data_IF_399592926525
#
_entry.id   IF_399592926525
#
_cell.length_a   1.000
_cell.length_b   1.000
_cell.length_c   1.000
_cell.angle_alpha   90.00
_cell.angle_beta   90.00
_cell.angle_gamma   90.00
#
_symmetry.space_group_name_H-M   'P 1'
#
loop_
_entity.id
_entity.type
_entity.pdbx_description
1 polymer ?
#
# COMPACT_ATOMS: atom_id res chain seq x y z
N UNK A 1 -47.61 -55.92 37.16
CA UNK A 1 -46.96 -55.40 36.60
C UNK A 1 -46.11 -54.35 36.79
N UNK A 2 -44.91 -54.25 36.61
CA UNK A 2 -44.10 -52.89 37.20
C UNK A 2 -44.50 -52.03 35.75
N UNK A 3 -44.82 -50.61 35.58
CA UNK A 3 -44.74 -49.81 34.43
C UNK A 3 -42.88 -49.74 34.30
N UNK A 4 -43.13 -50.18 32.73
CA UNK A 4 -42.01 -50.20 32.29
C UNK A 4 -41.33 -49.13 31.26
N UNK A 5 -41.99 -47.88 31.41
CA UNK A 5 -42.07 -46.76 30.61
C UNK A 5 -40.62 -45.56 31.01
N UNK A 6 -40.20 -45.08 30.24
CA UNK A 6 -39.10 -44.27 30.39
C UNK A 6 -39.64 -42.84 29.32
N UNK A 7 -39.36 -41.41 30.03
CA UNK A 7 -39.62 -40.48 29.73
C UNK A 7 -37.97 -40.11 29.45
N UNK A 8 -37.77 -39.49 28.36
CA UNK A 8 -36.45 -38.62 27.54
C UNK A 8 -36.53 -37.32 27.94
N UNK A 9 -36.01 -36.27 28.22
CA UNK A 9 -35.50 -35.35 28.74
C UNK A 9 -33.85 -35.00 27.74
N UNK A 10 -34.20 -34.51 26.27
CA UNK A 10 -33.11 -34.41 25.12
C UNK A 10 -32.75 -35.65 24.46
N UNK A 11 -32.18 -35.89 23.43
CA UNK A 11 -32.23 -36.58 22.57
C UNK A 11 -31.58 -37.68 22.32
N UNK A 12 -31.81 -38.84 21.91
CA UNK A 12 -30.99 -40.32 22.06
C UNK A 12 -29.51 -40.38 20.75
N UNK A 13 -29.86 -39.02 20.11
CA UNK A 13 -28.59 -38.66 19.30
C UNK A 13 -28.23 -37.35 19.58
N UNK A 14 -27.36 -36.92 20.26
CA UNK A 14 -26.72 -35.81 20.43
C UNK A 14 -25.20 -35.73 20.59
N UNK A 15 -24.83 -34.16 20.32
CA UNK A 15 -23.52 -33.82 20.53
C UNK A 15 -23.06 -34.15 21.67
N UNK A 16 -21.18 -34.56 21.62
CA UNK A 16 -20.48 -34.61 22.58
C UNK A 16 -20.69 -33.71 23.75
N UNK A 17 -21.55 -32.72 23.25
CA UNK A 17 -21.20 -31.34 25.07
C UNK A 17 -22.73 -31.78 25.11
N UNK A 18 -23.62 -32.39 25.03
CA UNK A 18 -25.03 -32.58 25.00
C UNK A 18 -24.81 -34.03 25.88
N UNK A 19 -25.86 -34.41 26.85
CA UNK A 19 -27.03 -35.23 27.45
C UNK A 19 -27.91 -35.65 27.31
N UNK A 20 -28.49 -37.02 27.43
CA UNK A 20 -30.00 -36.90 28.03
C UNK A 20 -30.31 -37.50 29.05
N UNK A 21 -31.53 -37.22 29.80
CA UNK A 21 -31.81 -37.85 31.11
C UNK A 21 -33.00 -38.83 30.49
N UNK A 22 -32.94 -40.18 30.56
CA UNK A 22 -33.85 -41.23 30.91
C UNK A 22 -34.46 -41.29 32.79
N UNK A 23 -35.97 -41.29 32.05
CA UNK A 23 -36.51 -41.05 33.74
C UNK A 23 -37.40 -42.38 33.73
N UNK A 24 -37.21 -43.55 34.31
CA UNK A 24 -37.94 -44.54 34.41
C UNK A 24 -39.44 -44.14 35.22
N UNK A 25 -40.70 -44.55 35.23
CA UNK A 25 -41.88 -44.74 35.53
C UNK A 25 -41.77 -45.02 37.36
N UNK A 26 -42.85 -44.65 37.93
CA UNK A 26 -42.81 -44.55 39.43
C UNK A 26 -42.47 -46.32 39.75
N UNK A 27 -41.53 -46.64 40.42
CA UNK A 27 -41.37 -47.83 41.13
C UNK A 27 -40.75 -47.72 42.69
N UNK A 28 -40.30 -49.10 43.32
CA UNK A 28 -39.32 -48.78 44.10
C UNK A 28 -38.02 -48.74 44.42
N UNK A 29 -37.45 -49.39 43.71
CA UNK A 29 -36.16 -50.07 43.17
C UNK A 29 -36.07 -50.29 42.15
N UNK A 30 -34.75 -49.08 41.48
CA UNK A 30 -34.59 -49.47 39.92
C UNK A 30 -32.70 -50.23 39.89
N UNK A 31 -32.47 -50.50 39.07
CA UNK A 31 -31.29 -51.06 38.27
C UNK A 31 -30.67 -50.51 37.17
N UNK A 32 -30.48 -49.87 36.50
CA UNK A 32 -29.98 -49.45 35.23
C UNK A 32 -28.49 -50.05 34.88
N UNK A 33 -29.07 -50.30 33.83
CA UNK A 33 -27.81 -51.42 32.81
C UNK A 33 -25.93 -50.60 33.41
N UNK A 34 -25.77 -49.10 33.96
CA UNK A 34 -24.97 -48.44 34.33
C UNK A 34 -24.66 -49.20 35.44
N UNK A 35 -25.61 -49.75 36.46
CA UNK A 35 -25.19 -49.90 37.81
C UNK A 35 -25.78 -49.12 38.84
N UNK A 36 -26.41 -47.90 38.09
CA UNK A 36 -27.14 -47.08 38.97
C UNK A 36 -28.46 -47.62 39.52
N UNK A 37 -28.94 -46.73 40.83
CA UNK A 37 -30.28 -46.91 41.44
C UNK A 37 -31.32 -46.46 41.23
N UNK A 38 -31.41 -45.28 41.08
CA UNK A 38 -32.10 -43.74 41.00
C UNK A 38 -32.96 -44.11 39.82
N UNK A 39 -34.30 -43.64 39.96
CA UNK A 39 -35.44 -43.30 38.96
C UNK A 39 -34.45 -43.07 38.21
N UNK A 40 -34.13 -41.49 37.61
CA UNK A 40 -33.44 -41.06 36.44
C UNK A 40 -31.88 -41.21 36.62
N UNK A 41 -31.25 -41.24 35.03
CA UNK A 41 -29.87 -41.70 34.86
C UNK A 41 -29.76 -40.34 33.45
N UNK A 42 -28.69 -39.57 33.66
CA UNK A 42 -27.84 -38.89 32.55
C UNK A 42 -27.04 -39.33 31.81
N UNK A 43 -26.81 -39.55 30.71
CA UNK A 43 -26.22 -40.21 29.90
C UNK A 43 -25.45 -39.03 28.99
N UNK A 44 -23.88 -39.31 29.28
CA UNK A 44 -23.56 -38.28 28.00
C UNK A 44 -22.53 -39.38 27.04
N UNK A 45 -22.78 -40.23 26.48
CA UNK A 45 -21.57 -41.67 25.78
C UNK A 45 -22.93 -42.31 25.09
N UNK A 46 -21.80 -43.10 24.62
CA UNK A 46 -22.86 -44.06 23.11
C UNK A 46 -22.71 -45.15 23.84
N UNK A 47 -24.45 -45.66 23.82
CA UNK A 47 -24.70 -47.02 24.53
C UNK A 47 -25.79 -47.59 24.30
N UNK A 48 -26.14 -48.37 25.07
CA UNK A 48 -27.79 -49.20 25.50
C UNK A 48 -28.25 -49.18 26.72
N UNK A 49 -29.06 -48.70 27.28
CA UNK A 49 -29.43 -48.26 28.51
C UNK A 49 -30.69 -48.64 28.80
N UNK A 50 -30.76 -49.65 29.81
CA UNK A 50 -32.33 -49.97 30.30
C UNK A 50 -32.23 -50.05 31.61
N UNK A 51 -33.88 -50.29 32.22
CA UNK A 51 -33.67 -50.45 34.04
C UNK A 51 -34.75 -51.50 33.89
N UNK A 52 -33.97 -52.23 35.28
CA UNK A 52 -35.00 -53.63 35.85
C UNK A 52 -35.85 -52.20 37.11
N UNK A 53 -37.36 -52.81 37.12
CA UNK A 53 -38.16 -51.52 37.85
C UNK A 53 -38.82 -53.43 38.55
N UNK A 54 -38.32 -52.85 39.93
CA UNK A 54 -39.24 -53.30 40.95
C UNK A 54 -40.19 -52.60 41.90
N UNK A 55 -41.30 -53.19 42.13
CA UNK A 55 -42.81 -52.61 42.73
C UNK A 55 -42.21 -53.02 44.17
N UNK A 56 -43.18 -52.85 44.70
CA UNK A 56 -43.91 -52.99 46.53
C UNK A 56 -43.75 -54.31 46.62
N UNK A 57 -44.21 -55.00 45.50
CA UNK A 57 -44.92 -55.97 45.87
C UNK A 57 -43.66 -57.29 45.15
N UNK A 58 -42.66 -56.44 45.04
CA UNK A 58 -41.24 -57.56 44.51
C UNK A 58 -41.42 -58.05 43.39
N UNK A 59 -42.44 -57.19 42.32
CA UNK A 59 -42.35 -57.61 40.85
C UNK A 59 -41.45 -57.08 40.46
N UNK A 60 -40.77 -57.71 39.14
CA UNK A 60 -39.45 -56.95 38.48
C UNK A 60 -39.71 -57.07 37.22
N UNK A 61 -39.41 -56.39 36.16
CA UNK A 61 -39.13 -55.97 34.93
C UNK A 61 -38.25 -55.03 34.06
N UNK A 62 -38.12 -55.79 33.20
CA UNK A 62 -37.05 -54.59 32.19
C UNK A 62 -37.84 -53.91 31.67
N UNK A 63 -37.27 -52.67 31.13
CA UNK A 63 -37.87 -51.83 30.20
C UNK A 63 -36.65 -52.09 28.87
N UNK A 64 -37.74 -51.55 27.85
CA UNK A 64 -37.12 -51.14 26.43
C UNK A 64 -35.75 -50.62 26.78
N UNK A 65 -34.66 -51.46 25.93
CA UNK A 65 -33.46 -50.71 25.60
C UNK A 65 -33.42 -49.31 25.07
N UNK A 66 -32.62 -48.13 25.43
CA UNK A 66 -32.77 -46.98 24.96
C UNK A 66 -31.12 -46.96 24.47
N UNK A 67 -30.65 -46.49 22.76
CA UNK A 67 -29.20 -46.49 22.10
C UNK A 67 -29.75 -45.23 22.44
N UNK A 68 -28.19 -44.70 22.71
CA UNK A 68 -28.01 -43.22 22.60
C UNK A 68 -26.78 -43.63 21.54
N UNK A 69 -26.61 -42.46 20.29
CA UNK A 69 -25.42 -41.96 19.54
C UNK A 69 -25.01 -40.93 19.68
N UNK A 70 -23.55 -40.89 19.93
CA UNK A 70 -22.49 -39.59 20.20
C UNK A 70 -22.10 -39.15 18.95
N UNK A 71 -22.34 -38.09 18.89
CA UNK A 71 -21.77 -37.54 17.32
C UNK A 71 -20.62 -36.61 17.64
N UNK A 72 -19.74 -36.72 17.17
CA UNK A 72 -18.34 -35.53 16.66
C UNK A 72 -18.79 -34.66 16.62
N UNK A 73 -18.18 -33.61 17.70
CA UNK A 73 -17.85 -32.07 17.49
C UNK A 73 -17.66 -31.54 16.16
N UNK A 74 -17.95 -30.36 15.81
CA UNK A 74 -16.99 -30.22 14.78
C UNK A 74 -15.88 -29.19 14.70
N UNK A 75 -14.83 -29.43 13.53
CA UNK A 75 -13.58 -29.11 13.55
C UNK A 75 -13.39 -27.78 13.33
N UNK A 76 -13.10 -27.27 14.23
CA UNK A 76 -13.00 -25.48 14.18
C UNK A 76 -11.26 -25.01 14.09
N UNK A 77 -10.69 -26.00 12.85
CA UNK A 77 -9.32 -25.46 12.34
C UNK A 77 -9.76 -24.15 11.27
N UNK A 78 -9.06 -23.87 10.77
CA UNK A 78 -8.93 -22.76 10.09
C UNK A 78 -7.76 -22.55 9.41
N UNK A 79 -7.85 -22.81 8.18
CA UNK A 79 -6.25 -22.32 7.88
C UNK A 79 -6.18 -21.11 6.50
N UNK A 80 -5.09 -19.97 7.37
CA UNK A 80 -5.17 -19.23 6.90
C UNK A 80 -4.12 -19.24 5.71
N UNK A 81 -4.62 -18.22 4.31
CA UNK A 81 -3.78 -17.97 3.40
C UNK A 81 -3.55 -16.18 3.13
N UNK A 82 -2.04 -16.10 3.52
CA UNK A 82 -1.51 -14.54 3.40
C UNK A 82 -1.26 -14.55 4.84
N UNK A 83 -0.78 -13.64 4.81
CA UNK A 83 -0.30 -12.73 6.19
C UNK A 83 -1.75 -11.97 6.95
N UNK A 84 -1.66 -11.99 8.16
CA UNK A 84 -2.42 -11.59 9.16
C UNK A 84 -2.50 -10.13 9.48
N UNK A 85 -1.36 -9.62 9.38
CA UNK A 85 -0.82 -8.12 9.19
C UNK A 85 -0.53 -8.08 7.40
N UNK A 86 -0.97 -7.02 6.99
CA UNK A 86 -1.05 -6.70 5.34
C UNK A 86 -1.14 -5.33 5.18
N UNK A 87 -0.55 -4.78 3.84
CA UNK A 87 -1.15 -3.50 3.52
C UNK A 87 -2.46 -3.44 3.13
N UNK A 88 -2.69 -2.29 2.67
CA UNK A 88 -4.37 -1.76 2.36
C UNK A 88 -4.39 -2.65 0.93
N UNK A 89 -3.71 -2.85 0.12
CA UNK A 89 -3.85 -3.10 -0.90
C UNK A 89 -3.88 -5.04 -1.51
N UNK A 90 -3.53 -5.58 -0.10
CA UNK A 90 -3.27 -7.12 0.46
C UNK A 90 -4.84 -7.18 0.78
N UNK A 91 -4.86 -8.96 0.67
CA UNK A 91 -5.86 -9.41 1.58
C UNK A 91 -5.46 -10.90 2.51
N UNK A 92 -6.23 -11.54 3.23
CA UNK A 92 -5.90 -12.62 3.61
C UNK A 92 -7.06 -13.75 3.44
N UNK A 93 -7.04 -14.58 3.09
CA UNK A 93 -8.41 -15.54 3.28
C UNK A 93 -8.12 -16.66 4.56
N UNK A 94 -9.26 -16.92 5.24
CA UNK A 94 -9.69 -17.71 6.19
C UNK A 94 -10.69 -18.45 5.61
N UNK A 95 -9.91 -19.79 5.52
CA UNK A 95 -10.61 -21.09 5.61
C UNK A 95 -11.24 -22.55 6.65
N UNK A 96 -12.33 -22.49 6.93
CA UNK A 96 -12.91 -23.02 8.03
C UNK A 96 -12.80 -24.45 7.38
N UNK A 97 -12.59 -25.77 8.52
CA UNK A 97 -12.48 -26.98 8.02
C UNK A 97 -13.63 -27.66 7.36
N UNK A 98 -13.63 -28.21 6.86
CA UNK A 98 -15.35 -29.29 6.26
C UNK A 98 -16.14 -29.22 7.11
N UNK A 99 -17.56 -29.00 6.91
CA UNK A 99 -18.44 -28.56 7.72
C UNK A 99 -19.83 -28.22 6.83
N UNK A 100 -21.05 -28.85 7.25
CA UNK A 100 -22.11 -28.43 6.54
C UNK A 100 -22.73 -27.20 6.39
N UNK A 101 -22.69 -26.46 7.56
CA UNK A 101 -22.96 -24.65 7.60
C UNK A 101 -21.68 -23.87 8.28
N UNK A 102 -21.65 -22.62 8.14
CA UNK A 102 -20.84 -22.08 8.21
C UNK A 102 -21.67 -20.67 8.65
N UNK A 103 -21.20 -19.87 10.30
CA UNK A 103 -21.47 -18.26 10.07
C UNK A 103 -20.38 -17.83 10.50
N UNK A 104 -19.63 -16.73 9.77
CA UNK A 104 -18.50 -15.63 10.14
C UNK A 104 -18.81 -14.69 11.05
N UNK A 105 -18.34 -14.20 12.02
CA UNK A 105 -18.33 -12.84 12.94
C UNK A 105 -18.75 -11.86 11.65
N UNK A 106 -18.50 -11.70 10.60
CA UNK A 106 -18.97 -10.78 9.54
C UNK A 106 -20.34 -10.98 8.91
N UNK A 107 -20.59 -12.18 9.57
CA UNK A 107 -21.98 -12.40 8.60
C UNK A 107 -21.95 -13.42 7.12
N UNK A 108 -20.46 -13.77 7.08
CA UNK A 108 -20.46 -14.53 5.93
C UNK A 108 -21.03 -15.65 5.91
N UNK A 109 -21.69 -16.89 5.30
CA UNK A 109 -22.23 -17.92 5.18
C UNK A 109 -21.22 -19.43 4.68
N UNK A 110 -19.94 -18.87 3.93
CA UNK A 110 -19.09 -19.59 2.94
C UNK A 110 -18.35 -20.04 4.01
N UNK A 111 -17.50 -21.61 3.34
CA UNK A 111 -16.31 -22.20 4.21
C UNK A 111 -15.14 -21.06 4.50
N UNK A 112 -15.23 -20.57 3.29
CA UNK A 112 -13.54 -19.31 3.34
C UNK A 112 -14.34 -18.29 3.25
N UNK A 113 -13.40 -17.00 3.79
CA UNK A 113 -13.44 -15.71 3.76
C UNK A 113 -12.66 -15.19 3.44
N UNK A 114 -12.51 -13.34 2.55
CA UNK A 114 -11.73 -13.05 2.19
C UNK A 114 -11.34 -11.66 3.19
N UNK A 115 -10.31 -11.36 3.69
CA UNK A 115 -10.37 -10.62 4.26
C UNK A 115 -9.36 -8.99 3.83
N UNK A 116 -10.33 -7.88 3.85
CA UNK A 116 -9.09 -6.43 3.41
C UNK A 116 -9.42 -5.40 4.34
N UNK A 117 -9.73 -6.13 5.69
CA UNK A 117 -10.27 -5.03 6.64
C UNK A 117 -9.54 -5.40 8.03
N UNK A 118 -8.59 -4.41 8.74
CA UNK A 118 -8.31 -4.98 10.52
C UNK A 118 -9.84 -5.28 11.23
N UNK A 119 -9.44 -6.65 11.84
CA UNK A 119 -10.99 -6.93 12.57
C UNK A 119 -10.59 -8.24 13.17
N UNK A 120 -11.55 -8.59 13.57
CA UNK A 120 -11.41 -10.03 14.86
C UNK A 120 -12.74 -10.69 13.76
N UNK A 121 -11.48 -12.43 13.28
CA UNK A 121 -12.70 -13.09 12.30
C UNK A 121 -12.57 -14.19 13.48
N UNK A 122 -13.96 -15.09 13.41
CA UNK A 122 -14.23 -16.21 14.07
C UNK A 122 -15.49 -16.84 13.41
N UNK A 123 -15.40 -18.57 13.20
CA UNK A 123 -16.99 -19.09 12.58
C UNK A 123 -17.37 -19.70 13.25
N UNK A 124 -18.81 -20.09 13.34
CA UNK A 124 -19.36 -21.31 13.93
C UNK A 124 -19.37 -22.16 12.62
N UNK A 125 -18.99 -23.36 13.00
CA UNK A 125 -19.07 -24.31 12.01
C UNK A 125 -19.87 -25.46 12.60
N UNK A 126 -20.81 -25.77 11.60
CA UNK A 126 -22.16 -26.72 12.21
C UNK A 126 -21.66 -28.25 10.94
N UNK A 127 -21.74 -29.75 11.74
CA UNK A 127 -21.68 -30.56 11.29
C UNK A 127 -22.95 -30.94 10.21
N UNK A 128 -22.83 -32.29 9.65
CA UNK A 128 -24.37 -32.98 9.21
C UNK A 128 -25.25 -33.38 10.16
N UNK A 129 -25.03 -33.55 11.48
CA UNK A 129 -25.59 -34.34 12.08
C UNK A 129 -26.16 -32.69 13.18
N UNK A 130 -25.99 -31.56 12.91
CA UNK A 130 -25.98 -30.42 13.64
C UNK A 130 -25.14 -30.43 14.81
N UNK A 131 -24.23 -30.92 14.84
CA UNK A 131 -23.15 -29.97 16.15
C UNK A 131 -22.56 -29.33 15.93
N UNK A 132 -22.32 -28.41 16.88
CA UNK A 132 -21.94 -26.56 16.27
C UNK A 132 -20.72 -25.81 17.21
N UNK A 133 -19.54 -25.80 16.88
CA UNK A 133 -18.57 -25.01 17.71
C UNK A 133 -17.84 -24.00 16.89
N UNK A 134 -17.28 -23.02 17.66
CA UNK A 134 -16.97 -21.88 17.67
C UNK A 134 -15.35 -22.19 17.74
N UNK A 135 -14.79 -21.31 16.27
CA UNK A 135 -13.16 -21.51 16.13
C UNK A 135 -12.86 -20.27 16.67
N UNK A 136 -11.57 -20.54 16.70
CA UNK A 136 -10.20 -19.69 17.26
C UNK A 136 -11.14 -18.35 16.60
N UNK A 137 -10.19 -17.03 17.78
CA UNK A 137 -10.33 -15.85 16.53
C UNK A 137 -9.55 -15.41 15.94
N UNK A 138 -9.00 -14.51 14.96
CA UNK A 138 -8.60 -14.52 13.61
C UNK A 138 -8.37 -13.27 13.73
N UNK A 139 -7.04 -12.13 14.28
CA UNK A 139 -7.12 -10.78 14.69
C UNK A 139 -6.30 -10.34 12.87
N UNK A 140 -6.91 -9.49 12.24
CA UNK A 140 -6.32 -8.66 11.19
C UNK A 140 -5.97 -7.36 11.45
N UNK A 141 -4.33 -6.76 11.28
CA UNK A 141 -3.97 -5.94 11.33
C UNK A 141 -4.02 -5.15 9.59
N UNK A 142 -4.51 -4.04 9.36
CA UNK A 142 -4.31 -3.57 7.85
C UNK A 142 -3.16 -2.11 8.38
N UNK A 143 -2.32 -2.44 7.51
CA UNK A 143 -1.27 -0.97 7.59
C UNK A 143 -1.42 -0.05 6.52
N UNK A 144 -1.37 1.22 7.02
CA UNK A 144 -1.49 2.41 5.89
C UNK A 144 -0.48 2.02 4.57
N UNK A 145 -1.16 2.55 3.42
CA UNK A 145 -0.18 2.89 2.03
C UNK A 145 0.98 3.55 2.52
N UNK A 146 2.44 3.69 1.70
CA UNK A 146 2.98 5.09 1.80
C UNK A 146 2.14 6.05 1.11
N UNK A 147 2.95 7.57 1.63
CA UNK A 147 2.52 8.49 1.24
C UNK A 147 3.61 8.52 -0.19
N UNK A 148 3.21 8.52 -1.08
CA UNK A 148 3.85 8.61 -2.37
C UNK A 148 4.12 10.06 -3.04
N UNK A 149 3.41 11.05 -2.55
CA UNK A 149 3.35 12.81 -2.29
C UNK A 149 5.17 13.40 -2.73
N UNK A 150 5.35 13.46 -3.52
CA UNK A 150 6.78 14.55 -3.81
C UNK A 150 6.54 15.82 -4.60
N UNK A 151 7.21 17.01 -3.77
CA UNK A 151 7.40 18.00 -4.09
C UNK A 151 8.56 18.38 -4.86
N UNK A 152 8.96 19.54 -5.85
CA UNK A 152 9.72 19.99 -6.58
C UNK A 152 10.29 21.14 -5.98
N UNK A 153 11.38 21.31 -5.65
CA UNK A 153 11.73 22.89 -5.59
C UNK A 153 11.61 24.20 -6.72
N UNK A 154 11.51 23.65 -7.74
CA UNK A 154 11.54 24.49 -8.63
C UNK A 154 10.56 23.92 -9.92
N UNK A 155 10.18 24.55 -11.35
CA UNK A 155 10.48 24.00 -12.21
C UNK A 155 10.80 22.74 -13.23
N UNK A 156 10.38 21.87 -13.23
CA UNK A 156 10.83 20.61 -14.14
C UNK A 156 11.53 21.10 -15.06
N UNK A 157 11.06 22.12 -16.39
CA UNK A 157 11.44 22.39 -17.37
C UNK A 157 12.40 23.44 -16.94
N UNK A 158 13.63 23.34 -16.97
CA UNK A 158 14.58 24.22 -16.63
C UNK A 158 15.81 24.59 -17.81
N UNK A 159 16.82 25.62 -17.60
CA UNK A 159 18.20 25.83 -18.10
C UNK A 159 19.11 24.91 -17.60
N UNK A 160 20.66 24.83 -18.19
CA UNK A 160 21.01 24.23 -18.30
C UNK A 160 22.10 24.21 -17.10
N UNK A 161 21.86 25.47 -16.36
CA UNK A 161 22.59 26.34 -15.09
C UNK A 161 22.05 25.82 -13.98
N UNK A 162 21.17 25.28 -14.32
CA UNK A 162 19.35 24.99 -12.69
C UNK A 162 19.89 23.92 -12.99
N UNK A 163 19.09 23.52 -11.25
CA UNK A 163 18.54 22.29 -10.56
C UNK A 163 17.48 21.91 -10.33
N UNK A 164 16.59 21.22 -10.31
CA UNK A 164 15.46 20.81 -9.27
C UNK A 164 15.84 19.61 -8.25
N UNK A 165 15.50 20.01 -7.20
CA UNK A 165 15.40 19.05 -6.05
C UNK A 165 13.66 18.38 -6.29
N UNK A 166 13.90 17.06 -5.69
CA UNK A 166 12.42 16.04 -6.12
C UNK A 166 12.38 15.80 -4.28
N UNK A 167 11.57 16.27 -3.67
CA UNK A 167 11.37 15.65 -2.11
C UNK A 167 10.42 15.02 -1.56
N UNK A 168 10.50 13.49 -1.34
CA UNK A 168 9.18 12.61 -0.54
C UNK A 168 8.94 13.09 0.30
N UNK A 169 7.75 12.43 1.10
CA UNK A 169 7.53 12.99 2.18
C UNK A 169 8.26 12.28 3.20
N UNK A 170 8.58 13.09 4.56
CA UNK A 170 9.39 12.29 5.64
C UNK A 170 8.99 10.97 6.31
N UNK A 171 9.98 9.86 6.87
CA UNK A 171 9.32 9.14 7.64
C UNK A 171 9.34 8.12 7.21
N UNK A 172 9.59 7.42 6.01
CA UNK A 172 10.00 6.29 5.39
C UNK A 172 11.42 6.21 4.56
N UNK A 173 11.29 4.85 3.99
CA UNK A 173 12.66 4.70 3.16
C UNK A 173 12.13 4.82 1.83
N UNK A 174 13.63 5.24 1.04
CA UNK A 174 13.46 5.85 -0.71
C UNK A 174 14.54 4.71 -1.74
N UNK A 175 14.00 4.28 -2.39
CA UNK A 175 14.58 4.12 -3.73
C UNK A 175 14.47 4.68 -5.04
N UNK A 176 14.62 5.54 -5.51
CA UNK A 176 14.91 6.39 -7.10
C UNK A 176 15.46 5.50 -7.82
N UNK A 177 14.66 5.77 -8.63
CA UNK A 177 15.09 5.23 -10.19
C UNK A 177 16.67 5.40 -10.86
N UNK A 178 17.10 6.40 -9.91
CA UNK A 178 18.51 6.95 -10.12
C UNK A 178 19.20 6.08 -9.38
N UNK A 179 18.66 5.28 -8.53
CA UNK A 179 19.73 4.06 -7.32
C UNK A 179 19.68 4.78 -6.16
N UNK A 180 19.71 6.74 -5.79
CA UNK A 180 19.59 7.05 -4.61
C UNK A 180 18.46 6.29 -3.48
N UNK A 181 18.53 6.30 -2.13
CA UNK A 181 18.51 5.72 -1.32
C UNK A 181 17.60 6.99 -0.41
N UNK A 182 18.09 8.17 -0.78
CA UNK A 182 17.85 9.40 0.29
C UNK A 182 16.17 10.03 0.28
N UNK A 183 15.67 11.01 1.04
CA UNK A 183 14.45 11.39 0.76
C UNK A 183 14.19 12.50 -0.24
N UNK A 184 15.49 12.60 -0.55
CA UNK A 184 15.18 13.84 -1.83
C UNK A 184 16.43 13.19 -2.69
N UNK A 185 16.49 13.78 -4.25
CA UNK A 185 17.19 14.09 -5.44
C UNK A 185 17.36 15.27 -5.71
N UNK A 186 18.56 15.26 -6.55
CA UNK A 186 18.88 16.85 -6.99
C UNK A 186 19.52 16.17 -8.56
N UNK A 187 18.87 17.28 -9.67
CA UNK A 187 18.97 16.69 -11.13
C UNK A 187 19.07 17.42 -11.60
N UNK A 188 20.27 18.21 -12.52
CA UNK A 188 20.22 19.16 -13.39
C UNK A 188 20.54 18.69 -14.99
N UNK A 189 19.71 16.93 -15.09
CA UNK A 189 20.04 16.11 -16.20
C UNK A 189 18.09 16.58 -16.81
N UNK A 190 17.99 16.30 -18.04
CA UNK A 190 16.52 15.60 -18.48
C UNK A 190 16.63 14.26 -18.29
N UNK A 191 15.32 14.10 -17.84
CA UNK A 191 14.73 12.40 -17.51
C UNK A 191 13.53 12.16 -16.96
N UNK A 192 13.18 10.93 -16.64
CA UNK A 192 12.38 10.63 -16.03
C UNK A 192 12.36 9.89 -14.83
N UNK A 193 11.75 10.99 -13.50
CA UNK A 193 12.51 10.05 -12.03
C UNK A 193 11.24 9.97 -11.23
N UNK A 194 11.35 8.68 -10.86
CA UNK A 194 10.47 8.17 -9.90
C UNK A 194 11.07 7.56 -8.28
N UNK A 195 10.15 7.56 -7.18
CA UNK A 195 10.99 6.78 -6.47
C UNK A 195 9.83 5.91 -5.88
N UNK A 196 10.50 4.48 -5.49
CA UNK A 196 10.05 3.16 -4.49
C UNK A 196 9.67 4.01 -3.19
N UNK A 197 8.95 4.22 -2.15
CA UNK A 197 8.56 4.61 -1.19
C UNK A 197 8.28 2.77 -0.01
N UNK A 198 9.00 2.62 0.82
CA UNK A 198 8.53 1.64 1.88
C UNK A 198 8.41 2.04 3.09
N UNK A 199 7.57 1.69 3.29
CA UNK A 199 6.91 2.42 5.02
C UNK A 199 7.72 1.31 6.36
N UNK A 200 7.71 1.93 7.22
CA UNK A 200 8.02 0.73 8.43
C UNK A 200 7.73 -0.77 8.81
N UNK A 201 6.36 -0.94 8.64
CA UNK A 201 5.84 -1.88 8.44
C UNK A 201 5.96 -2.84 7.24
N UNK A 202 6.64 -2.12 6.11
CA UNK A 202 7.04 -3.16 4.70
C UNK A 202 6.02 -2.74 4.05
N UNK A 203 4.94 -1.82 3.78
CA UNK A 203 4.02 -1.82 2.37
C UNK A 203 4.60 -0.72 1.42
N UNK A 204 4.95 -1.01 0.55
CA UNK A 204 5.54 -0.53 -0.69
C UNK A 204 4.81 0.06 -2.03
N UNK A 205 4.57 1.29 -2.27
CA UNK A 205 4.00 2.08 -3.73
C UNK A 205 5.25 2.71 -3.97
N UNK A 206 4.82 2.87 -5.59
CA UNK A 206 5.63 3.43 -6.09
C UNK A 206 5.42 4.79 -6.68
N UNK A 207 5.89 6.42 -6.48
CA UNK A 207 5.14 7.67 -6.93
C UNK A 207 4.86 7.50 -8.57
N UNK A 208 4.71 8.75 -8.88
CA UNK A 208 4.18 9.35 -9.79
C UNK A 208 5.75 9.26 -10.78
N UNK A 209 5.84 9.24 -12.02
CA UNK A 209 7.16 9.97 -13.15
C UNK A 209 6.98 11.24 -12.71
N UNK A 210 8.30 12.27 -12.87
CA UNK A 210 8.38 13.61 -12.80
C UNK A 210 9.57 13.73 -13.66
N UNK A 211 8.94 13.87 -14.91
CA UNK A 211 9.65 14.10 -16.12
C UNK A 211 10.37 15.77 -16.18
N UNK A 212 11.76 15.90 -16.41
CA UNK A 212 12.53 16.60 -16.59
C UNK A 212 12.91 17.06 -18.21
N UNK A 213 13.19 18.68 -18.41
CA UNK A 213 13.35 18.83 -19.97
C UNK A 213 14.98 20.27 -19.50
N UNK A 214 15.58 19.93 -20.07
CA UNK A 214 16.55 20.96 -19.82
C UNK A 214 17.21 21.51 -21.12
N UNK A 215 16.56 23.16 -21.11
CA UNK A 215 16.70 23.79 -22.29
C UNK A 215 18.12 24.31 -22.28
N UNK A 216 18.48 24.12 -23.36
CA UNK A 216 19.85 24.93 -23.74
C UNK A 216 20.36 26.23 -23.40
N UNK A 217 21.62 26.54 -23.42
CA UNK A 217 21.79 28.20 -23.06
C UNK A 217 21.53 28.72 -23.97
N UNK A 218 21.12 30.11 -23.83
CA UNK A 218 21.66 31.35 -24.66
C UNK A 218 23.06 31.30 -25.63
N UNK A 219 23.10 31.16 -27.09
CA UNK A 219 24.23 31.02 -27.20
C UNK A 219 24.69 32.99 -27.28
N UNK A 220 25.86 32.88 -26.75
CA UNK A 220 26.45 34.49 -26.73
C UNK A 220 27.57 34.99 -27.41
N UNK A 221 27.95 34.07 -28.59
CA UNK A 221 28.77 33.80 -29.37
C UNK A 221 28.50 35.39 -30.74
N UNK A 222 29.32 36.19 -30.97
CA UNK A 222 29.66 36.81 -32.04
C UNK A 222 30.13 37.06 -32.98
N UNK A 223 30.10 37.58 -34.39
CA UNK A 223 30.66 37.71 -35.57
C UNK A 223 30.81 39.67 -35.20
N UNK A 224 32.05 39.87 -35.99
CA UNK A 224 32.23 41.19 -36.30
C UNK A 224 32.91 41.79 -37.49
N UNK A 225 32.10 42.76 -38.15
CA UNK A 225 32.63 43.21 -39.61
C UNK A 225 34.14 43.73 -39.73
N UNK A 226 34.52 43.60 -38.46
CA UNK A 226 36.27 44.00 -38.60
C UNK A 226 37.16 43.79 -37.08
N UNK A 227 38.04 44.63 -37.40
CA UNK A 227 38.57 44.50 -35.75
C UNK A 227 37.80 45.20 -35.16
N UNK A 228 38.27 44.98 -33.70
CA UNK A 228 37.86 45.60 -32.57
C UNK A 228 38.40 46.67 -32.50
N UNK A 229 39.89 47.23 -32.76
CA UNK A 229 40.66 48.30 -32.76
C UNK A 229 40.42 48.60 -34.56
N UNK A 230 40.25 49.74 -34.42
CA UNK A 230 40.23 50.28 -36.07
C UNK A 230 40.33 52.03 -35.74
N UNK A 231 40.42 52.52 -37.03
CA UNK A 231 40.75 54.08 -37.34
C UNK A 231 39.32 54.97 -36.70
N UNK A 232 39.82 55.90 -36.97
CA UNK A 232 38.25 56.86 -36.24
C UNK A 232 37.50 57.52 -36.96
N UNK A 233 37.46 56.84 -38.66
CA UNK A 233 36.60 57.11 -39.68
C UNK A 233 36.32 55.74 -40.30
N UNK A 234 36.35 54.87 -39.08
CA UNK A 234 35.94 53.43 -39.65
C UNK A 234 34.65 53.01 -38.64
N UNK A 235 34.00 51.97 -38.72
CA UNK A 235 33.07 51.42 -37.73
C UNK A 235 33.01 49.85 -37.66
N UNK A 236 32.28 49.17 -36.46
CA UNK A 236 32.85 48.05 -36.51
C UNK A 236 31.54 47.27 -35.96
N UNK A 237 30.88 46.31 -36.56
CA UNK A 237 29.26 45.98 -36.36
C UNK A 237 29.83 44.45 -35.21
N UNK A 238 29.53 44.56 -34.40
CA UNK A 238 29.19 43.58 -33.45
C UNK A 238 27.61 42.74 -33.61
N UNK A 239 28.05 41.12 -34.39
CA UNK A 239 26.29 40.83 -34.58
C UNK A 239 26.33 39.61 -33.41
N UNK A 240 25.55 39.47 -32.80
CA UNK A 240 24.97 37.96 -31.93
C UNK A 240 24.08 36.68 -32.78
N UNK A 241 24.63 36.02 -32.66
CA UNK A 241 23.72 34.86 -33.12
C UNK A 241 22.40 35.00 -33.45
N UNK A 242 21.66 34.55 -34.46
CA UNK A 242 20.10 34.57 -34.74
C UNK A 242 19.13 33.86 -33.76
N UNK A 243 18.18 34.47 -33.74
CA UNK A 243 17.09 33.40 -32.71
C UNK A 243 16.97 33.50 -31.60
N UNK A 244 17.59 34.80 -30.42
CA UNK A 244 17.31 34.90 -29.66
C UNK A 244 16.82 36.47 -29.12
N UNK A 245 16.45 36.83 -27.92
CA UNK A 245 16.10 38.27 -27.89
C UNK A 245 17.62 38.65 -26.93
N UNK A 246 17.98 40.45 -27.52
CA UNK A 246 19.02 40.69 -27.19
C UNK A 246 19.05 41.95 -26.03
N UNK A 247 19.85 42.07 -25.22
CA UNK A 247 19.63 43.43 -24.28
C UNK A 247 21.07 43.92 -24.01
N UNK A 248 22.24 44.79 -24.69
CA UNK A 248 23.55 45.31 -25.14
C UNK A 248 23.12 46.10 -23.74
N UNK A 249 24.56 46.31 -22.68
CA UNK A 249 24.93 47.19 -21.95
C UNK A 249 24.35 48.38 -22.36
N UNK A 250 24.43 49.15 -23.85
CA UNK A 250 24.13 50.41 -24.17
C UNK A 250 22.40 50.57 -24.31
N UNK A 251 21.87 49.55 -23.85
CA UNK A 251 20.14 49.27 -23.81
C UNK A 251 20.06 49.03 -25.02
N UNK A 252 20.41 48.69 -26.37
CA UNK A 252 20.06 48.29 -27.65
C UNK A 252 19.74 47.06 -27.01
N UNK A 253 18.49 46.45 -27.93
CA UNK A 253 17.69 45.24 -27.93
C UNK A 253 18.19 44.92 -29.66
N UNK A 254 18.36 45.01 -30.49
CA UNK A 254 18.76 44.54 -32.02
C UNK A 254 19.69 43.44 -31.53
N UNK A 255 20.00 42.34 -33.03
CA UNK A 255 20.35 41.64 -33.05
C UNK A 255 22.16 42.38 -33.06
N UNK A 256 22.27 43.21 -33.79
CA UNK A 256 23.88 43.80 -33.57
C UNK A 256 23.96 45.37 -33.21
N UNK A 257 24.91 45.63 -32.99
CA UNK A 257 25.25 47.24 -32.60
C UNK A 257 26.56 47.46 -33.29
N UNK A 258 26.37 48.58 -34.23
CA UNK A 258 27.68 49.44 -34.45
C UNK A 258 28.16 50.33 -34.07
N UNK A 259 29.14 50.68 -34.15
CA UNK A 259 29.97 51.71 -33.21
C UNK A 259 31.07 52.13 -33.98
N UNK A 260 31.77 53.65 -33.60
CA UNK A 260 32.82 54.30 -33.90
C UNK A 260 33.84 54.53 -32.61
N UNK A 261 33.45 53.84 -31.77
CA UNK A 261 33.48 54.57 -30.09
C UNK A 261 34.17 53.87 -29.24
N UNK A 262 35.19 54.39 -28.50
CA UNK A 262 35.76 53.05 -27.51
C UNK A 262 34.80 52.93 -26.78
N UNK A 263 35.07 51.44 -26.36
CA UNK A 263 33.91 51.63 -25.54
C UNK A 263 34.17 49.78 -24.89
N UNK A 264 33.60 49.83 -24.48
CA UNK A 264 33.07 48.05 -24.08
C UNK A 264 31.61 47.96 -23.99
N UNK A 265 31.61 46.38 -24.35
CA UNK A 265 30.30 46.17 -25.41
C UNK A 265 29.93 44.65 -24.88
N UNK A 266 28.50 44.44 -24.29
CA UNK A 266 28.38 43.01 -23.78
C UNK A 266 26.72 43.03 -23.89
N UNK A 267 26.22 42.03 -23.94
CA UNK A 267 24.69 42.04 -24.18
C UNK A 267 24.27 41.15 -23.38
N UNK A 268 23.11 40.43 -22.91
CA UNK A 268 22.34 39.38 -22.67
C UNK A 268 21.23 39.07 -23.16
N UNK A 269 21.66 37.72 -23.95
CA UNK A 269 20.80 36.82 -25.10
C UNK A 269 19.35 36.27 -23.84
N UNK A 270 18.77 36.18 -24.21
CA UNK A 270 17.06 34.79 -23.49
C UNK A 270 17.00 34.84 -24.83
N UNK A 271 17.19 32.86 -24.74
CA UNK A 271 16.13 32.37 -25.68
C UNK A 271 14.74 31.73 -25.39
N UNK A 272 14.34 31.73 -26.76
CA UNK A 272 12.61 31.56 -26.65
C UNK A 272 11.74 31.09 -25.34
N UNK A 273 13.08 29.71 -25.01
CA UNK A 273 12.54 28.92 -23.50
C UNK A 273 12.72 29.84 -22.02
N UNK A 274 13.62 30.77 -22.27
CA UNK A 274 13.71 31.90 -20.83
C UNK A 274 15.39 31.75 -20.92
N UNK A 275 16.05 30.73 -21.07
CA UNK A 275 16.89 30.52 -20.74
C UNK A 275 17.98 31.83 -21.19
N UNK A 276 18.51 32.40 -19.76
CA UNK A 276 19.91 33.74 -20.01
C UNK A 276 21.09 33.39 -20.39
N UNK A 277 22.04 34.09 -21.13
CA UNK A 277 23.49 34.02 -20.28
C UNK A 277 23.84 35.56 -20.82
N UNK A 278 24.98 35.91 -20.74
CA UNK A 278 25.63 37.28 -20.67
C UNK A 278 27.20 36.87 -21.51
N UNK A 279 26.90 37.46 -22.32
CA UNK A 279 28.58 37.65 -23.53
C UNK A 279 29.32 38.09 -22.84
N UNK A 280 30.81 37.70 -23.27
CA UNK A 280 31.64 38.32 -23.04
C UNK A 280 31.90 39.68 -23.12
N UNK A 281 33.02 40.73 -22.68
CA UNK A 281 33.14 41.78 -23.13
C UNK A 281 33.72 42.49 -24.20
N UNK A 282 33.44 42.82 -24.97
CA UNK A 282 34.32 43.06 -26.29
C UNK A 282 34.62 44.91 -25.98
N UNK A 283 35.74 44.78 -26.35
CA UNK A 283 36.42 46.23 -26.06
C UNK A 283 36.83 46.75 -27.31
N UNK A 284 36.49 48.19 -27.47
CA UNK A 284 36.98 48.46 -29.14
C UNK A 284 37.79 49.95 -28.71
N UNK A 285 38.62 49.84 -29.40
CA UNK A 285 39.99 51.05 -29.05
C UNK A 285 39.73 51.52 -30.80
N UNK A 286 40.51 53.00 -30.82
CA UNK A 286 40.68 53.72 -31.96
C UNK A 286 42.20 54.03 -32.42
N UNK A 287 42.79 53.39 -33.25
CA UNK A 287 44.14 53.94 -33.91
C UNK A 287 44.35 55.28 -33.72
N UNK A 288 45.41 56.42 -33.59
CA UNK A 288 45.60 57.16 -33.97
C UNK A 288 45.66 57.63 -35.63
N UNK A 289 44.86 58.77 -36.08
CA UNK A 289 45.02 59.22 -37.25
C UNK A 289 46.45 59.45 -37.10
N UNK A 290 47.21 59.04 -38.54
CA UNK A 290 48.22 59.74 -39.32
C UNK A 290 48.55 60.86 -39.41
N UNK A 291 49.79 61.94 -38.52
CA UNK A 291 50.01 62.68 -38.97
C UNK A 291 50.37 63.55 -39.82
N UNK A 292 49.40 64.18 -40.82
CA UNK A 292 48.87 64.67 -42.19
C UNK A 292 50.04 65.94 -42.21
N UNK A 293 50.65 66.58 -41.22
CA UNK A 293 51.31 67.81 -41.21
C UNK A 293 52.46 68.12 -41.97
N UNK A 294 52.01 68.39 -43.34
CA UNK A 294 53.47 68.34 -43.90
C UNK A 294 53.67 69.72 -43.21
N UNK A 295 55.65 69.49 -42.80
CA UNK A 295 55.91 70.44 -42.43
C UNK A 295 56.66 71.08 -43.74
N UNK A 296 56.32 72.74 -43.77
CA UNK A 296 56.76 73.12 -44.66
C UNK A 296 58.21 74.00 -44.55
#
# INVERSE_FOLDING_TARGET
APDTTVSLTGSLDFCSYEDVTLTAAAGQNYLWSTGDTTQSITVNQAGSYSAMITTSDGCSEMTSTYTTTVFADADTSVAVSGSMDFCSYEDVTLTAAPGQSYLWSNGATTQSITVTQAGSYSAVVTTTNGCSDTTATYTTTVFADPDINVSASGLLDFCSYEDVTLTAVAGQTYAWSTGETTQSITTDLAGSYHAIITTSDGCVDTTANFTTTVFADADISVTTSGGLDFCSYEDVTITAVVGQSYLWNTGDTTQSITTNQVGSYSFTATTTDGCIDTSAIYTTSIFADPDTSVVV
#
